data_IF_444399739868
#
_entry.id   IF_444399739868
#
_cell.length_a   1.000
_cell.length_b   1.000
_cell.length_c   1.000
_cell.angle_alpha   90.00
_cell.angle_beta   90.00
_cell.angle_gamma   90.00
#
_symmetry.space_group_name_H-M   'P 1'
#
loop_
_entity.id
_entity.type
_entity.pdbx_description
1 polymer ?
#
# COMPACT_ATOMS: atom_id res chain seq x y z
N UNK A 1 4.20 -6.75 25.38
CA UNK A 1 2.83 -6.19 25.56
C UNK A 1 2.47 -7.52 26.66
N UNK A 2 0.91 -7.72 26.55
CA UNK A 2 0.20 -8.82 26.70
C UNK A 2 0.27 -9.36 25.39
N UNK A 3 0.71 -9.08 24.69
CA UNK A 3 -0.14 -10.43 23.05
C UNK A 3 1.35 -10.31 22.58
N UNK A 4 2.38 -10.66 22.98
CA UNK A 4 3.82 -11.12 22.19
C UNK A 4 4.57 -9.43 22.18
N UNK A 5 5.97 -9.82 22.07
CA UNK A 5 7.00 -8.38 22.03
C UNK A 5 7.66 -7.85 21.24
N UNK A 6 7.21 -8.54 19.84
CA UNK A 6 7.91 -7.77 18.36
C UNK A 6 8.04 -6.10 18.51
N UNK A 7 6.78 -5.70 18.89
CA UNK A 7 6.47 -4.17 18.83
C UNK A 7 7.39 -3.56 20.22
N UNK A 8 7.96 -4.16 20.89
CA UNK A 8 9.12 -3.30 21.53
C UNK A 8 10.11 -3.81 21.79
N UNK A 9 10.40 -5.41 20.77
CA UNK A 9 12.00 -5.93 20.35
C UNK A 9 12.42 -5.75 19.35
N UNK A 10 11.28 -5.16 18.37
CA UNK A 10 11.65 -5.44 16.60
C UNK A 10 11.12 -4.32 16.52
N UNK A 11 9.96 -3.62 16.36
CA UNK A 11 8.95 -2.56 15.53
C UNK A 11 9.44 -1.18 16.26
N UNK A 12 9.40 -1.33 17.42
CA UNK A 12 9.32 0.14 18.26
C UNK A 12 11.10 0.59 17.56
N UNK A 13 12.10 0.01 17.85
CA UNK A 13 13.37 0.34 17.74
C UNK A 13 13.67 0.74 16.28
N UNK A 14 13.34 -0.37 15.17
CA UNK A 14 13.27 0.10 14.03
C UNK A 14 12.47 1.72 13.68
N UNK A 15 11.25 1.77 14.01
CA UNK A 15 10.59 3.22 14.16
C UNK A 15 11.69 4.35 14.77
N UNK A 16 12.42 4.02 15.80
CA UNK A 16 13.28 5.19 16.50
C UNK A 16 14.29 5.23 15.62
N UNK A 17 14.94 4.17 14.82
CA UNK A 17 16.17 4.62 13.61
C UNK A 17 15.32 5.23 13.04
N UNK A 18 14.15 4.70 12.29
CA UNK A 18 13.58 5.98 10.76
C UNK A 18 13.38 7.12 11.04
N UNK A 19 12.93 7.23 12.49
CA UNK A 19 12.46 8.57 12.90
C UNK A 19 13.72 9.66 12.86
N UNK A 20 14.91 9.00 13.04
CA UNK A 20 16.28 9.65 12.61
C UNK A 20 16.64 10.59 11.18
N UNK A 21 15.87 10.37 10.13
CA UNK A 21 15.41 10.21 8.83
C UNK A 21 13.97 10.81 8.27
N UNK A 22 13.17 10.39 8.87
CA UNK A 22 11.80 10.81 7.86
C UNK A 22 11.43 11.08 8.95
N UNK A 23 11.06 12.94 8.75
CA UNK A 23 10.10 13.49 9.42
C UNK A 23 8.31 12.54 9.70
N UNK A 24 8.01 12.80 10.95
CA UNK A 24 6.65 12.42 10.70
C UNK A 24 6.27 11.06 10.75
N UNK A 25 7.25 10.18 10.83
CA UNK A 25 7.22 8.46 11.22
C UNK A 25 6.31 8.51 12.45
N UNK A 26 5.29 8.03 12.39
CA UNK A 26 4.28 7.30 14.06
C UNK A 26 4.29 5.99 14.10
N UNK A 27 4.28 5.16 14.92
CA UNK A 27 3.75 3.82 15.52
C UNK A 27 4.25 2.94 16.63
N UNK A 28 3.85 1.75 16.80
CA UNK A 28 3.19 0.65 15.71
C UNK A 28 2.11 0.99 16.37
N UNK A 29 0.84 1.02 15.73
CA UNK A 29 -0.19 1.32 15.97
C UNK A 29 -1.12 0.13 15.71
N UNK A 30 -2.01 -0.14 16.21
CA UNK A 30 -3.20 -1.47 15.94
C UNK A 30 -3.89 -1.10 14.67
N UNK A 31 -4.02 -2.21 13.74
CA UNK A 31 -4.38 -2.02 12.62
C UNK A 31 -5.40 -1.53 11.94
N UNK A 32 -7.16 -1.97 13.08
CA UNK A 32 -8.11 -1.50 12.56
C UNK A 32 -7.67 0.00 12.92
N UNK A 33 -7.48 0.47 13.70
CA UNK A 33 -7.08 1.88 13.96
C UNK A 33 -6.47 2.84 13.21
N UNK A 34 -5.68 1.92 12.91
CA UNK A 34 -4.41 2.75 11.24
C UNK A 34 -5.32 2.40 10.13
N UNK A 35 -5.92 1.72 9.93
CA UNK A 35 -6.71 1.77 8.48
C UNK A 35 -8.07 2.59 8.46
N UNK A 36 -8.43 3.26 9.77
CA UNK A 36 -9.87 3.62 9.94
C UNK A 36 -9.34 5.17 10.04
N UNK A 37 -7.97 5.70 10.42
CA UNK A 37 -7.48 6.98 10.83
C UNK A 37 -7.20 7.48 8.89
N UNK A 38 -6.20 6.23 8.62
CA UNK A 38 -5.74 6.45 7.31
C UNK A 38 -6.73 6.71 5.84
N UNK A 39 -7.97 6.22 6.18
CA UNK A 39 -8.88 5.83 5.53
C UNK A 39 -10.03 7.49 5.23
N UNK A 40 -9.41 8.37 6.37
CA UNK A 40 -10.08 9.60 6.61
C UNK A 40 -8.78 10.56 6.23
N UNK A 41 -8.37 10.56 6.01
CA UNK A 41 -6.80 10.39 5.44
C UNK A 41 -5.67 11.77 6.34
N UNK A 42 -5.85 10.93 6.98
CA UNK A 42 -4.77 10.86 8.81
C UNK A 42 -3.08 11.17 8.30
N UNK A 43 -2.86 9.96 7.03
CA UNK A 43 -1.38 9.59 6.81
C UNK A 43 -1.71 9.78 5.11
N UNK A 44 0.10 9.82 4.48
CA UNK A 44 0.01 9.71 3.23
C UNK A 44 0.73 8.57 2.81
N UNK A 45 1.17 8.39 4.06
CA UNK A 45 1.12 6.12 3.51
C UNK A 45 1.05 5.34 4.94
N UNK A 46 0.87 3.89 4.43
CA UNK A 46 0.86 3.31 5.75
C UNK A 46 1.76 2.23 5.59
N UNK A 47 2.37 1.55 6.74
CA UNK A 47 3.55 0.35 6.50
C UNK A 47 2.39 -0.78 7.34
N UNK A 48 1.86 -1.42 6.52
CA UNK A 48 1.68 -3.14 7.39
C UNK A 48 2.57 -3.84 7.35
N UNK A 49 2.48 -4.66 8.32
CA UNK A 49 4.04 -5.76 8.72
C UNK A 49 3.57 -6.85 7.76
N UNK A 50 2.59 -7.09 7.16
CA UNK A 50 2.33 -8.01 6.53
C UNK A 50 1.47 -7.77 5.41
N UNK A 51 1.38 -9.19 4.34
CA UNK A 51 0.57 -8.69 3.21
C UNK A 51 -1.26 -8.34 3.77
N UNK A 52 -1.52 -9.21 4.07
CA UNK A 52 -3.27 -9.56 4.31
C UNK A 52 -3.50 -8.29 5.16
N UNK A 53 -2.39 -7.99 6.10
CA UNK A 53 -2.98 -7.21 7.18
C UNK A 53 -3.37 -5.46 5.91
N UNK A 54 -2.57 -5.15 5.30
CA UNK A 54 -2.35 -3.50 4.54
C UNK A 54 -3.45 -4.03 3.11
N UNK A 55 -3.20 -5.56 2.04
CA UNK A 55 -4.21 -5.60 1.34
C UNK A 55 -5.77 -5.63 1.24
N UNK A 56 -6.00 -6.54 2.21
CA UNK A 56 -7.23 -6.88 2.93
C UNK A 56 -8.13 -5.01 2.60
N UNK A 57 -8.07 -4.30 3.19
CA UNK A 57 -7.80 -2.68 3.81
C UNK A 57 -8.45 -2.26 2.52
N UNK A 58 -7.13 -2.13 1.89
CA UNK A 58 -7.07 -1.55 0.49
C UNK A 58 -7.68 -2.06 -1.16
N UNK A 59 -8.23 -3.09 -0.82
CA UNK A 59 -9.23 -3.53 -1.81
C UNK A 59 -10.77 -3.43 -1.32
N UNK A 60 -10.72 -3.68 0.49
CA UNK A 60 -11.92 -3.17 0.44
C UNK A 60 -12.50 -1.29 0.47
N UNK A 61 -11.00 -0.74 0.63
CA UNK A 61 -11.72 0.49 0.06
C UNK A 61 -11.54 1.24 -1.43
N UNK A 62 -11.29 0.07 -2.17
CA UNK A 62 -10.92 0.98 -3.72
C UNK A 62 -10.39 -0.07 -4.84
N UNK A 63 -10.82 -1.08 -4.99
CA UNK A 63 -10.64 -2.38 -5.48
C UNK A 63 -9.49 -1.70 -7.05
N UNK A 64 -10.83 -1.41 -7.52
CA UNK A 64 -10.73 -0.88 -9.01
C UNK A 64 -9.70 0.50 -9.69
N UNK A 65 -9.56 1.01 -8.77
CA UNK A 65 -8.46 1.93 -8.61
C UNK A 65 -7.12 1.63 -7.70
N UNK A 66 -7.47 0.73 -7.50
CA UNK A 66 -6.04 0.12 -6.81
C UNK A 66 -4.72 -0.11 -7.82
N UNK A 67 -3.62 0.94 -7.28
CA UNK A 67 -2.31 0.55 -8.46
C UNK A 67 -0.98 0.39 -7.59
N UNK A 68 -0.95 -1.21 -8.49
CA UNK A 68 0.74 -1.82 -7.47
C UNK A 68 1.95 -0.87 -7.96
N UNK A 69 2.67 -0.12 -7.03
CA UNK A 69 4.06 0.78 -6.98
C UNK A 69 5.05 -0.12 -6.97
N UNK A 70 6.07 -0.07 -7.26
CA UNK A 70 7.25 -0.47 -7.06
C UNK A 70 8.42 0.02 -6.21
N UNK A 71 8.84 0.21 -5.14
CA UNK A 71 9.70 1.47 -4.58
C UNK A 71 11.05 0.93 -4.69
N UNK A 72 12.35 1.84 -4.55
CA UNK A 72 13.54 1.30 -4.56
C UNK A 72 14.15 0.90 -5.86
N UNK A 73 13.17 1.11 -7.16
CA UNK A 73 14.44 0.58 -8.49
C UNK A 73 14.72 2.24 -8.95
N UNK A 74 15.85 2.24 -9.64
CA UNK A 74 16.16 3.21 -10.45
C UNK A 74 15.35 4.13 -11.95
N UNK A 75 14.04 3.55 -11.79
CA UNK A 75 13.33 3.81 -12.65
C UNK A 75 11.50 3.83 -11.89
N UNK A 76 10.63 4.37 -12.89
CA UNK A 76 9.49 4.11 -12.17
C UNK A 76 8.62 2.78 -12.48
N UNK A 77 7.96 2.26 -11.90
CA UNK A 77 7.23 1.13 -12.09
C UNK A 77 5.84 1.43 -11.61
N UNK A 78 4.94 1.00 -12.51
CA UNK A 78 3.13 0.52 -12.13
C UNK A 78 2.51 -0.65 -12.58
N UNK A 79 1.60 -1.16 -11.85
CA UNK A 79 1.28 -2.36 -12.58
C UNK A 79 -0.24 -2.39 -11.72
N UNK A 80 -1.32 -2.80 -12.66
CA UNK A 80 -2.56 -3.01 -12.04
C UNK A 80 -2.65 -3.75 -10.65
N UNK A 81 -3.66 -3.90 -10.26
CA UNK A 81 -3.59 -5.01 -9.00
C UNK A 81 -4.61 -6.00 -9.21
N UNK A 82 -4.85 -6.49 -10.03
CA UNK A 82 -5.56 -7.88 -10.59
C UNK A 82 -4.39 -8.92 -11.35
N UNK A 83 -5.42 -10.52 -10.81
CA UNK A 83 -4.41 -11.47 -11.88
C UNK A 83 -4.82 -11.28 -13.14
N UNK A 84 -4.16 -13.21 -13.38
CA UNK A 84 -4.47 -12.48 -15.00
C UNK A 84 -6.40 -13.03 -15.27
N UNK A 85 -6.91 -13.40 -14.99
CA UNK A 85 -8.17 -13.43 -14.99
C UNK A 85 -8.29 -14.53 -16.38
N UNK A 86 -7.76 -15.42 -16.47
CA UNK A 86 -7.99 -16.65 -17.70
C UNK A 86 -8.97 -17.19 -17.96
N UNK A 87 -10.04 -16.89 -17.38
CA UNK A 87 -11.79 -17.33 -17.42
C UNK A 87 -11.94 -16.27 -18.36
N UNK A 88 -11.38 -14.85 -18.49
CA UNK A 88 -12.20 -13.91 -19.41
C UNK A 88 -11.05 -13.96 -20.55
N UNK A 89 -10.03 -14.24 -20.72
CA UNK A 89 -8.62 -13.94 -22.27
C UNK A 89 -9.72 -14.44 -23.36
N UNK A 90 -9.67 -13.57 -23.94
CA UNK A 90 -9.96 -13.36 -25.35
C UNK A 90 -11.58 -13.09 -25.59
N UNK A 91 -12.36 -12.49 -24.27
CA UNK A 91 -14.05 -12.65 -24.82
C UNK A 91 -14.09 -10.91 -24.61
N UNK A 92 -13.22 -10.46 -24.03
CA UNK A 92 -13.40 -8.70 -24.57
C UNK A 92 -14.45 -7.73 -23.31
N UNK A 93 -14.69 -8.78 -22.51
CA UNK A 93 -15.36 -8.51 -20.83
C UNK A 93 -14.53 -7.90 -19.77
N UNK A 94 -13.05 -7.97 -20.24
CA UNK A 94 -11.99 -7.69 -18.75
C UNK A 94 -12.17 -5.79 -19.02
N UNK A 95 -12.66 -5.68 -17.24
CA UNK A 95 -12.42 -4.22 -17.05
C UNK A 95 -10.99 -3.32 -17.00
N UNK A 96 -10.88 -2.74 -18.01
CA UNK A 96 -8.87 -1.74 -18.29
C UNK A 96 -8.95 -1.02 -16.70
N UNK A 97 -9.93 -0.70 -16.12
CA UNK A 97 -9.86 0.50 -15.04
C UNK A 97 -8.77 0.65 -14.34
N UNK A 98 -7.94 -0.52 -13.95
CA UNK A 98 -6.73 -0.36 -12.75
C UNK A 98 -5.61 -0.43 -13.66
N UNK A 99 -5.65 -0.90 -15.08
CA UNK A 99 -4.53 -0.66 -16.14
C UNK A 99 -4.12 0.93 -16.55
N UNK A 100 -5.44 1.58 -16.73
CA UNK A 100 -5.47 3.14 -16.87
C UNK A 100 -4.97 3.74 -15.95
N UNK A 101 -5.68 3.42 -14.52
CA UNK A 101 -4.89 3.87 -13.20
C UNK A 101 -3.74 4.04 -13.02
N UNK A 102 -2.61 2.80 -13.33
CA UNK A 102 -1.67 2.24 -13.37
C UNK A 102 -0.28 3.18 -14.41
N UNK A 103 -1.19 3.24 -16.01
CA UNK A 103 -0.21 4.22 -16.78
C UNK A 103 -0.53 5.93 -16.25
N UNK A 104 -1.66 6.04 -15.22
CA UNK A 104 -2.13 7.42 -15.11
C UNK A 104 -1.20 7.75 -14.03
N UNK A 105 -0.96 6.93 -12.71
CA UNK A 105 0.03 7.46 -11.97
C UNK A 105 1.10 7.33 -12.34
N UNK A 106 2.08 6.13 -13.37
CA UNK A 106 3.08 6.59 -13.42
C UNK A 106 3.09 8.16 -14.26
N UNK A 107 2.38 8.53 -15.49
CA UNK A 107 2.51 9.62 -15.51
C UNK A 107 2.72 10.85 -14.98
N UNK A 108 1.84 10.48 -13.92
CA UNK A 108 2.14 11.87 -12.80
C UNK A 108 3.56 11.54 -12.40
N UNK A 109 3.96 11.01 -11.51
CA UNK A 109 5.42 10.36 -10.78
C UNK A 109 6.46 10.92 -11.60
N UNK A 110 6.40 10.64 -13.40
CA UNK A 110 7.52 11.21 -14.07
C UNK A 110 7.24 12.62 -14.70
N UNK A 111 6.24 13.53 -14.47
CA UNK A 111 6.53 14.86 -14.33
C UNK A 111 6.51 15.86 -12.64
N UNK A 112 6.30 15.46 -11.69
CA UNK A 112 6.64 15.25 -10.53
C UNK A 112 7.58 15.64 -10.10
#
# INVERSE_FOLDING_TARGET
>A
GLFSDEEKRIIMPAIRNAARTIKNITGPMAADALFYRAYRGEFDAEIAMYHDQGLIPLKMAGRDSAVNITLGLPFIRTSPAHGTAFDIAGKGIADPSSMIEAIKLAIKMAHG
#
